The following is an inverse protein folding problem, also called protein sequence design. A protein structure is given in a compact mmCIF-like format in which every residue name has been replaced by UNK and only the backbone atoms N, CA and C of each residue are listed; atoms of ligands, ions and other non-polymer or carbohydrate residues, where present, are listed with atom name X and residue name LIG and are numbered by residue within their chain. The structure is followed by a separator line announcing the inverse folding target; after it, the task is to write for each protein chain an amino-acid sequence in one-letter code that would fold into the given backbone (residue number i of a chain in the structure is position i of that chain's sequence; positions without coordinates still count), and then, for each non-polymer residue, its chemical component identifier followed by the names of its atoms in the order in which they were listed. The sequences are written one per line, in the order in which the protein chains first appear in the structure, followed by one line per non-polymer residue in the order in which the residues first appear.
data_IF_797782781030
#
_entry.id   IF_797782781030
#
_cell.length_a   1.000
_cell.length_b   1.000
_cell.length_c   1.000
_cell.angle_alpha   90.00
_cell.angle_beta   90.00
_cell.angle_gamma   90.00
#
_symmetry.space_group_name_H-M   'P 1'
#
loop_
_entity.id
_entity.type
_entity.pdbx_description
1 polymer ?
#
# COMPACT_ATOMS: atom_id res chain seq x y z
N UNK A 1 50.74 8.25 12.16
CA UNK A 1 50.09 6.68 12.57
C UNK A 1 48.68 7.42 13.27
N UNK A 2 47.75 7.87 12.74
CA UNK A 2 46.60 7.99 13.13
C UNK A 2 45.31 7.19 12.89
N UNK A 3 44.53 6.01 13.58
CA UNK A 3 43.66 5.39 13.16
C UNK A 3 42.33 6.23 13.09
N UNK A 4 41.93 6.71 11.93
CA UNK A 4 40.84 7.19 11.52
C UNK A 4 39.58 6.27 11.74
N UNK A 5 38.50 6.35 12.65
CA UNK A 5 37.61 5.23 13.31
C UNK A 5 36.80 4.48 11.79
N UNK A 6 36.68 3.55 11.62
CA UNK A 6 35.61 2.18 11.16
C UNK A 6 34.47 3.01 10.72
N UNK A 7 34.24 3.55 9.83
CA UNK A 7 33.49 3.47 9.16
C UNK A 7 31.78 2.82 9.64
N UNK A 8 31.06 3.17 10.76
CA UNK A 8 30.22 2.72 10.94
C UNK A 8 28.87 2.31 9.75
N UNK A 9 28.19 1.42 9.57
CA UNK A 9 27.51 0.69 8.68
C UNK A 9 26.41 1.94 9.21
N UNK A 10 25.79 2.80 7.81
CA UNK A 10 24.77 3.46 7.75
C UNK A 10 23.56 2.67 7.99
N UNK A 11 22.82 2.77 9.68
CA UNK A 11 22.27 2.06 9.68
C UNK A 11 20.78 2.63 8.31
N UNK A 12 20.64 1.64 7.75
CA UNK A 12 19.20 1.48 6.39
C UNK A 12 18.05 1.74 6.83
N UNK A 13 17.76 2.15 8.65
CA UNK A 13 16.97 2.71 9.26
C UNK A 13 16.45 4.17 8.90
N UNK A 14 18.15 4.86 8.34
CA UNK A 14 18.08 6.23 8.33
C UNK A 14 17.22 6.69 6.63
N UNK A 15 17.55 5.85 6.05
CA UNK A 15 16.58 6.35 4.40
C UNK A 15 15.41 7.04 4.65
N UNK A 16 14.23 6.59 5.74
CA UNK A 16 12.89 6.75 5.73
C UNK A 16 12.66 7.36 7.22
N UNK A 17 12.73 8.60 7.46
CA UNK A 17 12.49 9.13 8.71
C UNK A 17 11.00 8.97 9.20
N UNK A 18 9.82 9.15 8.38
CA UNK A 18 8.74 9.16 8.56
C UNK A 18 8.05 7.71 8.93
N UNK A 19 8.38 6.43 7.91
CA UNK A 19 7.95 5.56 7.93
C UNK A 19 9.16 4.14 8.92
N UNK A 20 9.67 4.64 9.42
CA UNK A 20 10.90 4.16 9.97
C UNK A 20 10.33 2.94 11.00
N UNK A 21 9.23 2.28 11.32
CA UNK A 21 8.58 1.38 12.13
C UNK A 21 7.89 0.75 10.92
N UNK A 22 7.18 1.24 10.01
CA UNK A 22 6.09 0.36 9.24
C UNK A 22 6.05 1.62 7.84
N UNK A 23 6.01 1.12 6.52
CA UNK A 23 4.99 1.62 5.57
C UNK A 23 4.24 0.57 4.67
N UNK A 24 3.40 0.85 5.24
CA UNK A 24 1.60 0.08 5.16
C UNK A 24 1.54 0.38 4.04
N UNK A 25 0.83 -0.27 2.36
CA UNK A 25 0.46 -0.37 1.52
C UNK A 25 -0.20 -1.04 1.97
N UNK A 26 -1.42 -0.08 0.83
CA UNK A 26 -2.81 -0.69 1.15
C UNK A 26 -3.64 -0.37 -0.18
N UNK A 27 -4.01 -1.66 -0.60
CA UNK A 27 -4.61 -1.44 -1.68
C UNK A 27 -6.07 -1.35 -1.68
N UNK A 28 -6.54 -0.74 -2.43
CA UNK A 28 -8.41 -0.48 -1.77
C UNK A 28 -8.80 -0.54 -3.25
N UNK A 29 -10.52 -0.29 -3.87
CA UNK A 29 -11.06 -0.36 -5.20
C UNK A 29 -11.21 1.16 -5.21
N UNK A 30 -11.28 1.97 -6.22
CA UNK A 30 -11.18 2.99 -7.09
C UNK A 30 -12.45 3.33 -6.14
N UNK A 31 -13.61 2.76 -5.88
CA UNK A 31 -14.80 3.68 -5.33
C UNK A 31 -14.51 3.30 -4.06
N UNK A 32 -14.06 3.11 -3.36
CA UNK A 32 -13.77 3.16 -2.04
C UNK A 32 -13.66 4.96 -1.53
N UNK A 33 -14.36 5.45 -0.80
CA UNK A 33 -14.16 6.80 -0.31
C UNK A 33 -13.83 6.47 0.98
N UNK A 34 -13.96 5.61 2.01
CA UNK A 34 -13.76 5.15 3.49
C UNK A 34 -12.51 4.88 3.69
N UNK A 35 -11.95 3.91 3.41
CA UNK A 35 -10.64 3.49 4.15
C UNK A 35 -9.49 4.20 3.95
N UNK A 36 -9.29 5.06 3.20
CA UNK A 36 -8.34 6.36 3.03
C UNK A 36 -8.38 7.66 4.06
N UNK A 37 -9.64 7.87 3.96
CA UNK A 37 -10.57 8.71 4.97
C UNK A 37 -9.88 8.71 6.56
N UNK A 38 -10.09 6.82 6.61
CA UNK A 38 -10.30 6.39 8.34
C UNK A 38 -8.58 6.72 8.21
N UNK A 39 -7.89 5.78 7.72
CA UNK A 39 -6.28 5.64 7.62
C UNK A 39 -5.62 6.72 8.06
N UNK A 40 -6.12 8.06 7.47
CA UNK A 40 -5.78 9.76 7.28
C UNK A 40 -6.20 9.85 9.14
N UNK A 41 -7.18 9.37 9.84
CA UNK A 41 -7.59 9.70 11.64
C UNK A 41 -6.09 8.75 12.31
N UNK A 42 -5.92 7.81 11.66
CA UNK A 42 -4.05 6.84 12.34
C UNK A 42 -3.31 7.56 12.34
N UNK A 43 -2.80 7.73 13.60
CA UNK A 43 -1.95 8.38 13.48
C UNK A 43 -0.51 7.76 14.51
N UNK A 44 -0.10 6.73 13.88
CA UNK A 44 0.80 5.64 14.73
C UNK A 44 2.46 6.58 14.45
N UNK A 45 3.04 6.99 15.35
CA UNK A 45 4.68 6.98 15.16
C UNK A 45 5.38 6.40 14.83
N UNK A 46 5.67 6.98 13.37
CA UNK A 46 6.91 6.04 12.44
C UNK A 46 6.32 5.09 11.61
N UNK A 47 4.79 5.19 11.82
CA UNK A 47 3.63 4.60 10.68
C UNK A 47 3.19 4.90 9.31
N UNK A 48 3.26 4.66 8.21
CA UNK A 48 2.83 5.76 6.97
C UNK A 48 2.31 4.89 6.35
N UNK A 49 0.61 5.35 5.75
CA UNK A 49 -0.10 4.65 5.24
C UNK A 49 0.14 5.28 3.35
N UNK A 50 -0.11 4.02 2.73
CA UNK A 50 0.23 4.17 0.97
C UNK A 50 -0.61 3.85 0.61
N UNK A 51 -2.27 4.43 -0.19
CA UNK A 51 -2.81 4.17 -0.85
C UNK A 51 -2.80 4.15 -1.98
N UNK A 52 -2.76 2.36 -2.75
CA UNK A 52 -2.96 1.97 -3.96
C UNK A 52 -4.39 1.06 -4.32
N UNK A 53 -4.67 2.55 -5.71
CA UNK A 53 -6.27 2.06 -6.09
C UNK A 53 -6.00 0.68 -7.63
N UNK A 54 -7.04 -0.27 -6.96
CA UNK A 54 -7.51 -0.86 -8.28
C UNK A 54 -8.63 -0.37 -8.99
N UNK A 55 -8.57 -0.32 -10.45
CA UNK A 55 -10.09 0.06 -11.32
C UNK A 55 -11.26 -1.06 -10.69
N UNK A 56 -12.40 -0.32 -10.76
CA UNK A 56 -13.15 -0.91 -10.65
C UNK A 56 -14.54 -0.49 -11.81
N UNK A 57 -14.90 -1.26 -13.15
CA UNK A 57 -15.80 -0.94 -13.67
C UNK A 57 -17.43 -1.37 -13.16
N UNK A 58 -17.86 -0.24 -12.78
CA UNK A 58 -19.14 -0.26 -11.99
C UNK A 58 -20.10 -1.60 -12.22
N UNK A 59 -19.82 -2.95 -11.65
CA UNK A 59 -20.54 -4.02 -12.01
C UNK A 59 -21.87 -3.77 -11.41
N UNK A 60 -23.38 -3.96 -11.73
CA UNK A 60 -24.35 -4.26 -10.95
C UNK A 60 -24.35 -5.45 -10.15
N UNK A 61 -23.44 -5.70 -9.04
CA UNK A 61 -23.56 -7.10 -8.21
C UNK A 61 -25.00 -7.69 -7.69
N UNK A 62 -25.82 -7.28 -8.77
CA UNK A 62 -27.33 -8.06 -8.77
C UNK A 62 -27.53 -9.60 -9.16
N UNK A 63 -26.88 -10.31 -9.79
CA UNK A 63 -26.49 -11.34 -10.29
C UNK A 63 -25.47 -12.00 -9.93
N UNK A 64 -25.19 -13.74 -9.44
CA UNK A 64 -24.20 -14.48 -9.76
C UNK A 64 -22.96 -14.27 -10.72
N UNK A 65 -23.86 -14.13 -12.05
CA UNK A 65 -23.01 -13.47 -12.88
C UNK A 65 -22.13 -13.04 -13.28
N UNK A 66 -22.59 -11.56 -12.83
CA UNK A 66 -22.07 -10.24 -12.61
C UNK A 66 -21.02 -10.10 -11.90
N UNK A 67 -21.17 -11.00 -10.74
CA UNK A 67 -20.51 -11.04 -9.26
C UNK A 67 -18.92 -11.79 -10.26
N UNK A 68 -19.46 -12.64 -10.81
CA UNK A 68 -17.74 -13.69 -11.61
C UNK A 68 -17.06 -12.79 -12.44
N UNK A 69 -18.45 -12.10 -13.00
CA UNK A 69 -17.48 -11.02 -14.14
C UNK A 69 -16.36 -10.14 -13.37
N UNK A 70 -16.66 -9.31 -12.05
CA UNK A 70 -16.48 -8.91 -11.53
C UNK A 70 -14.98 -8.93 -10.95
N UNK A 71 -15.15 -10.31 -10.24
CA UNK A 71 -14.17 -11.15 -10.13
C UNK A 71 -13.11 -11.17 -10.87
N UNK A 72 -13.07 -11.42 -12.34
CA UNK A 72 -12.55 -11.12 -13.54
C UNK A 72 -11.70 -9.99 -13.52
N UNK A 73 -12.61 -9.01 -13.86
CA UNK A 73 -12.06 -7.64 -13.89
C UNK A 73 -10.84 -7.13 -12.47
N UNK A 74 -11.35 -7.36 -11.45
CA UNK A 74 -10.47 -7.50 -10.04
C UNK A 74 -9.60 -7.98 -10.57
N UNK A 75 -8.94 -9.18 -10.65
CA UNK A 75 -8.07 -10.32 -10.95
C UNK A 75 -7.14 -9.35 -11.95
N UNK A 76 -7.44 -8.95 -12.62
CA UNK A 76 -6.63 -8.15 -13.77
C UNK A 76 -6.11 -6.76 -13.31
N UNK A 77 -7.28 -5.83 -12.54
CA UNK A 77 -6.40 -4.71 -12.18
C UNK A 77 -5.66 -4.74 -10.73
N UNK A 78 -5.95 -5.55 -9.81
CA UNK A 78 -5.21 -5.99 -8.44
C UNK A 78 -3.83 -5.93 -8.63
N UNK A 79 -3.14 -7.00 -9.85
CA UNK A 79 -1.61 -6.57 -10.52
C UNK A 79 -1.10 -4.97 -10.34
N UNK A 80 -2.07 -4.56 -10.95
CA UNK A 80 -1.38 -3.44 -11.68
C UNK A 80 -1.34 -2.59 -10.35
N UNK A 81 -2.39 -2.22 -9.64
CA UNK A 81 -1.96 -1.55 -7.94
C UNK A 81 -0.98 -2.19 -7.26
N UNK A 82 -1.12 -3.31 -7.60
CA UNK A 82 0.89 -3.48 -6.03
C UNK A 82 1.60 -3.63 -6.98
N UNK A 83 1.33 -3.44 -8.38
CA UNK A 83 3.25 -3.22 -9.22
C UNK A 83 3.33 -1.65 -8.55
N UNK A 84 2.34 -0.55 -8.77
CA UNK A 84 2.60 0.90 -8.63
C UNK A 84 2.90 0.99 -7.01
N UNK A 85 2.69 0.42 -6.05
CA UNK A 85 2.75 0.36 -4.90
C UNK A 85 3.74 -0.16 -4.50
N UNK A 86 4.02 -1.37 -4.95
CA UNK A 86 5.68 -2.10 -4.53
C UNK A 86 6.90 -0.83 -4.80
N UNK A 87 6.41 -0.07 -5.34
CA UNK A 87 7.98 1.33 -5.70
C UNK A 87 8.19 1.98 -4.53
N UNK A 88 7.71 2.12 -3.59
CA UNK A 88 7.59 2.57 -2.25
C UNK A 88 8.01 1.81 -1.04
N UNK A 89 8.56 0.58 -1.84
CA UNK A 89 9.19 -0.13 -0.66
C UNK A 89 8.47 -0.34 0.40
N UNK A 90 7.00 -1.04 0.56
CA UNK A 90 6.21 -1.02 1.83
C UNK A 90 6.62 -2.25 2.37
N UNK A 91 6.43 -1.93 4.09
CA UNK A 91 7.30 -3.05 4.51
C UNK A 91 5.97 -3.91 4.46
N UNK A 92 4.58 -3.61 4.23
CA UNK A 92 3.67 -5.35 4.31
C UNK A 92 2.39 -4.39 3.21
N UNK A 93 1.83 -4.98 2.72
CA UNK A 93 0.64 -4.41 1.91
C UNK A 93 -0.60 -5.33 2.45
N UNK A 94 -1.51 -4.43 2.99
CA UNK A 94 -2.99 -4.43 3.23
C UNK A 94 -4.30 -4.80 2.04
N UNK A 95 -5.03 -5.31 2.06
CA UNK A 95 -6.34 -5.48 0.79
C UNK A 95 -6.79 -4.34 1.90
N UNK A 96 -7.72 -3.21 1.72
CA UNK A 96 -8.33 -2.96 2.44
C UNK A 96 -9.74 -3.21 1.46
N UNK A 97 -10.64 -3.10 1.59
CA UNK A 97 -11.89 -4.02 0.58
C UNK A 97 -13.12 -3.25 1.94
#
# INVERSE_FOLDING_TARGET
MTTVADAGTVDERLENYIGYRARVGVVIPSTNTAVEYDLGKIAVPGVTWHPGRFFVESPALDTDDAFLVFLELIRAEIPVAVRDLLTCEPTCVMMGM
#
